data_IF_745441371718
#
_entry.id   IF_745441371718
#
_cell.length_a   1.000
_cell.length_b   1.000
_cell.length_c   1.000
_cell.angle_alpha   90.00
_cell.angle_beta   90.00
_cell.angle_gamma   90.00
#
_symmetry.space_group_name_H-M   'P 1'
#
loop_
_entity.id
_entity.type
_entity.pdbx_description
1 polymer ?
#
# COMPACT_ATOMS: atom_id res chain seq x y z
N UNK A 1 8.51 -7.62 -1.97
CA UNK A 1 7.29 -8.60 -1.76
C UNK A 1 7.23 -9.45 -3.21
N UNK A 2 6.87 -10.58 -3.51
CA UNK A 2 6.47 -12.00 -4.25
C UNK A 2 5.70 -11.30 -5.01
N UNK A 3 4.35 -10.40 -4.64
CA UNK A 3 3.68 -9.94 -5.51
C UNK A 3 3.53 -8.76 -6.63
N UNK A 4 4.68 -8.32 -5.93
CA UNK A 4 4.82 -6.71 -6.88
C UNK A 4 5.86 -7.52 -7.91
N UNK A 5 6.49 -7.97 -7.95
CA UNK A 5 7.38 -8.98 -9.42
C UNK A 5 6.10 -8.95 -10.53
N UNK A 6 6.99 -9.03 -11.22
CA UNK A 6 6.32 -9.08 -12.96
C UNK A 6 6.51 -10.96 -12.97
N UNK A 7 6.80 -11.28 -12.16
CA UNK A 7 6.75 -13.00 -12.31
C UNK A 7 5.86 -13.33 -11.44
N UNK A 8 4.92 -12.62 -10.81
CA UNK A 8 3.63 -12.92 -9.96
C UNK A 8 3.28 -14.09 -10.80
N UNK A 9 2.72 -13.42 -12.22
CA UNK A 9 1.50 -14.31 -13.03
C UNK A 9 2.49 -15.18 -13.46
N UNK A 10 3.64 -16.06 -13.22
CA UNK A 10 4.19 -17.71 -13.55
C UNK A 10 4.21 -18.66 -12.16
N UNK A 11 3.79 -18.14 -11.17
CA UNK A 11 3.52 -18.74 -9.78
C UNK A 11 3.08 -20.16 -10.55
N UNK A 12 2.96 -20.64 -9.83
CA UNK A 12 2.49 -22.70 -9.71
C UNK A 12 0.80 -21.83 -8.61
N UNK A 13 0.34 -22.81 -9.09
CA UNK A 13 -1.19 -22.61 -8.02
C UNK A 13 -0.70 -22.73 -6.63
N UNK A 14 0.22 -24.04 -6.15
CA UNK A 14 0.91 -24.52 -4.61
C UNK A 14 1.41 -23.01 -4.00
N UNK A 15 2.27 -22.47 -4.81
CA UNK A 15 2.63 -21.76 -3.95
C UNK A 15 1.65 -20.07 -4.07
N UNK A 16 0.72 -19.77 -4.96
CA UNK A 16 -0.32 -18.66 -4.59
C UNK A 16 -1.14 -19.72 -3.17
N UNK A 17 -1.31 -20.76 -3.10
CA UNK A 17 -2.23 -21.06 -2.17
C UNK A 17 -1.66 -21.41 -0.66
N UNK A 18 -0.25 -21.14 -1.00
CA UNK A 18 0.99 -21.04 0.10
C UNK A 18 0.73 -20.03 1.19
N UNK A 19 0.59 -18.46 -0.24
CA UNK A 19 0.75 -17.46 0.42
C UNK A 19 -0.28 -16.84 0.60
N UNK A 20 -1.79 -17.41 0.30
CA UNK A 20 -2.96 -17.06 0.71
C UNK A 20 -3.38 -17.77 2.30
N UNK A 21 -2.51 -18.44 2.36
CA UNK A 21 -3.03 -19.14 3.61
C UNK A 21 -1.84 -19.00 5.01
N UNK A 22 -1.15 -17.92 4.66
CA UNK A 22 -0.12 -17.53 5.53
C UNK A 22 -0.98 -15.73 6.42
N UNK A 23 -0.99 -16.23 7.65
CA UNK A 23 -1.85 -15.21 8.54
C UNK A 23 -0.35 -13.68 8.59
N UNK A 24 0.80 -14.19 8.07
CA UNK A 24 1.56 -13.05 8.22
C UNK A 24 1.90 -11.74 7.53
N UNK A 25 0.89 -12.49 6.29
CA UNK A 25 0.92 -11.21 4.92
C UNK A 25 0.25 -9.99 5.10
N UNK A 26 1.24 -9.49 4.68
CA UNK A 26 1.59 -7.62 4.87
C UNK A 26 0.41 -6.99 3.64
N UNK A 27 -0.45 -7.70 3.41
CA UNK A 27 -1.35 -6.96 2.07
C UNK A 27 -2.57 -6.46 2.62
N UNK A 28 -3.50 -6.03 1.84
CA UNK A 28 -4.66 -5.43 2.11
C UNK A 28 -5.76 -6.46 1.48
N UNK A 29 -6.40 -7.04 2.20
CA UNK A 29 -6.82 -8.18 1.57
C UNK A 29 -7.60 -7.85 -0.27
N UNK A 30 -8.47 -6.94 -0.43
CA UNK A 30 -8.73 -6.00 -1.69
C UNK A 30 -7.82 -6.05 -2.50
N UNK A 31 -6.17 -6.13 -2.13
CA UNK A 31 -5.20 -6.10 -2.90
C UNK A 31 -4.96 -7.41 -3.15
N UNK A 32 -5.17 -8.44 -2.49
CA UNK A 32 -4.85 -9.84 -2.42
C UNK A 32 -6.15 -10.81 -3.36
N UNK A 33 -7.51 -10.26 -3.62
CA UNK A 33 -8.25 -10.26 -4.06
C UNK A 33 -7.63 -9.57 -5.73
N UNK A 34 -7.79 -8.89 -5.77
CA UNK A 34 -7.07 -7.90 -7.66
C UNK A 34 -5.78 -9.43 -8.10
N UNK A 35 -4.78 -9.67 -6.94
CA UNK A 35 -4.10 -10.62 -7.37
C UNK A 35 -4.58 -11.46 -7.84
N UNK A 36 -5.45 -12.33 -7.27
CA UNK A 36 -5.57 -13.62 -7.04
C UNK A 36 -6.39 -13.71 -8.65
N UNK A 37 -7.52 -12.43 -8.88
CA UNK A 37 -8.35 -12.77 -10.24
C UNK A 37 -7.18 -12.27 -11.49
N UNK A 38 -5.95 -11.61 -10.90
CA UNK A 38 -4.76 -11.61 -12.45
C UNK A 38 -4.28 -12.21 -12.44
N UNK A 39 -4.07 -13.09 -11.43
CA UNK A 39 -3.57 -15.11 -11.47
C UNK A 39 -3.90 -15.79 -12.43
N UNK A 40 -5.67 -15.95 -11.78
CA UNK A 40 -6.76 -16.53 -12.51
C UNK A 40 -6.98 -16.56 -13.80
N UNK A 41 -7.03 -14.87 -14.36
CA UNK A 41 -7.26 -14.28 -15.90
C UNK A 41 -6.20 -15.10 -16.38
N UNK A 42 -4.40 -15.32 -16.24
CA UNK A 42 -3.65 -15.40 -16.88
C UNK A 42 -2.96 -17.41 -17.02
N UNK A 43 -3.82 -17.83 -16.24
CA UNK A 43 -4.40 -19.38 -16.16
C UNK A 43 -5.48 -19.53 -16.89
N UNK A 44 -6.61 -18.93 -17.13
CA UNK A 44 -7.69 -19.50 -17.91
C UNK A 44 -7.55 -19.24 -19.34
N UNK A 45 -6.79 -19.63 -19.87
CA UNK A 45 -7.18 -19.44 -21.65
C UNK A 45 -8.57 -18.85 -22.10
N UNK A 46 -8.16 -18.24 -23.06
CA UNK A 46 -9.50 -17.62 -23.96
C UNK A 46 -10.24 -16.53 -23.48
N UNK A 47 -10.47 -15.81 -22.32
CA UNK A 47 -10.98 -14.73 -21.32
C UNK A 47 -10.94 -13.54 -22.32
N UNK A 48 -11.72 -13.43 -22.55
CA UNK A 48 -12.09 -11.86 -23.06
C UNK A 48 -11.35 -10.90 -22.16
N UNK A 49 -10.70 -9.94 -22.92
CA UNK A 49 -10.21 -8.81 -22.09
C UNK A 49 -11.13 -7.64 -21.07
N UNK A 50 -12.64 -7.65 -22.28
CA UNK A 50 -13.36 -6.78 -21.61
C UNK A 50 -14.37 -7.85 -20.50
N UNK A 51 -14.56 -7.30 -19.33
CA UNK A 51 -15.87 -8.27 -18.64
C UNK A 51 -17.00 -8.10 -19.09
N UNK A 52 -17.52 -7.11 -19.64
CA UNK A 52 -18.87 -7.01 -20.33
C UNK A 52 -18.94 -8.01 -21.55
N UNK A 53 -18.15 -8.83 -21.76
CA UNK A 53 -18.14 -10.11 -22.99
C UNK A 53 -18.09 -11.31 -22.19
N UNK A 54 -17.72 -11.72 -21.41
CA UNK A 54 -18.02 -12.57 -20.63
C UNK A 54 -19.40 -13.83 -20.26
N UNK A 55 -18.83 -14.54 -21.15
CA UNK A 55 -20.25 -16.03 -20.70
C UNK A 55 -19.94 -16.51 -19.74
N UNK A 56 -20.97 -17.26 -19.57
CA UNK A 56 -21.25 -17.80 -18.44
C UNK A 56 -20.29 -18.89 -17.67
N UNK A 57 -19.60 -19.68 -19.31
CA UNK A 57 -18.87 -20.35 -19.49
C UNK A 57 -17.43 -19.99 -19.14
N UNK A 58 -16.80 -18.60 -19.56
CA UNK A 58 -16.01 -17.93 -18.57
C UNK A 58 -16.13 -17.73 -17.36
N UNK A 59 -17.00 -17.55 -16.75
CA UNK A 59 -16.81 -17.48 -15.12
C UNK A 59 -16.61 -19.03 -14.39
N UNK A 60 -17.38 -20.16 -15.42
CA UNK A 60 -17.06 -21.14 -15.07
C UNK A 60 -15.66 -21.43 -14.96
N UNK A 61 -15.05 -21.11 -15.84
CA UNK A 61 -13.75 -21.36 -16.51
C UNK A 61 -12.72 -20.72 -15.49
N UNK A 62 -12.85 -19.76 -15.14
CA UNK A 62 -11.99 -18.92 -13.93
C UNK A 62 -12.62 -19.36 -12.53
N UNK A 63 -13.93 -19.61 -12.22
CA UNK A 63 -14.03 -20.75 -11.10
C UNK A 63 -13.17 -22.15 -11.01
N UNK A 64 -12.96 -22.65 -11.79
CA UNK A 64 -12.63 -23.81 -12.01
C UNK A 64 -11.02 -23.94 -11.54
N UNK A 65 -10.95 -22.90 -12.09
CA UNK A 65 -9.24 -22.37 -12.60
C UNK A 65 -8.85 -22.11 -10.85
N UNK A 66 -9.79 -21.25 -10.07
CA UNK A 66 -9.13 -20.50 -8.97
C UNK A 66 -9.87 -21.20 -7.40
N UNK A 67 -10.73 -22.87 -8.06
CA UNK A 67 -11.31 -23.18 -6.90
C UNK A 67 -10.44 -23.47 -5.39
N UNK A 68 -9.53 -23.88 -5.92
CA UNK A 68 -8.72 -23.77 -4.58
C UNK A 68 -8.55 -22.92 -4.36
N UNK A 69 -7.82 -21.61 -4.42
CA UNK A 69 -7.87 -20.28 -3.90
C UNK A 69 -8.94 -19.80 -3.13
N UNK A 70 -9.91 -19.40 -3.92
CA UNK A 70 -11.04 -18.88 -3.43
C UNK A 70 -11.14 -18.80 -1.80
N UNK A 71 -11.25 -20.00 -1.20
CA UNK A 71 -11.62 -20.32 0.16
C UNK A 71 -10.41 -20.10 0.52
N UNK A 72 -9.24 -19.62 0.81
CA UNK A 72 -8.16 -19.09 1.10
C UNK A 72 -8.07 -17.58 1.07
N UNK A 73 -9.42 -16.98 0.64
CA UNK A 73 -9.72 -15.35 0.74
C UNK A 73 -10.45 -14.80 1.69
N UNK A 74 -9.77 -14.09 2.66
CA UNK A 74 -10.65 -13.45 3.85
C UNK A 74 -11.85 -12.47 3.06
N UNK A 75 -13.04 -12.73 2.76
CA UNK A 75 -13.91 -11.95 2.10
C UNK A 75 -14.61 -10.67 3.10
N UNK A 76 -14.18 -10.99 4.29
CA UNK A 76 -15.24 -10.43 5.67
C UNK A 76 -14.00 -9.44 5.94
N UNK A 77 -13.10 -9.29 5.53
CA UNK A 77 -12.19 -8.37 5.99
C UNK A 77 -12.09 -6.87 4.90
N UNK A 78 -12.56 -7.27 4.00
CA UNK A 78 -12.75 -6.61 2.39
C UNK A 78 -13.70 -5.47 2.90
N UNK A 79 -13.20 -4.11 2.47
CA UNK A 79 -13.97 -2.85 2.78
C UNK A 79 -15.00 -3.30 2.12
N UNK A 80 -16.30 -2.53 2.29
CA UNK A 80 -17.96 -2.54 1.80
C UNK A 80 -17.93 -2.38 0.59
N UNK A 81 -16.97 -1.10 0.27
CA UNK A 81 -16.55 -0.58 -0.83
C UNK A 81 -16.08 -1.19 -1.99
N UNK A 82 -14.77 -2.20 -1.65
CA UNK A 82 -13.91 -3.02 -2.57
C UNK A 82 -14.96 -3.98 -2.76
N UNK A 83 -15.66 -4.84 -1.86
CA UNK A 83 -16.94 -5.97 -2.42
C UNK A 83 -17.65 -5.46 -3.21
N UNK A 84 -18.03 -3.91 -3.74
CA UNK A 84 -19.26 -3.36 -5.04
C UNK A 84 -17.91 -3.24 -6.04
N UNK A 85 -16.61 -2.86 -5.70
CA UNK A 85 -16.00 -2.31 -6.96
C UNK A 85 -15.42 -3.39 -7.35
N UNK A 86 -14.77 -4.77 -6.68
CA UNK A 86 -13.86 -5.16 -7.52
C UNK A 86 -14.39 -6.89 -6.76
N UNK A 87 -15.05 -7.11 -6.19
CA UNK A 87 -15.82 -8.56 -6.17
C UNK A 87 -17.30 -8.98 -6.82
N UNK A 88 -18.06 -7.71 -6.22
CA UNK A 88 -19.20 -7.84 -7.24
C UNK A 88 -19.22 -7.84 -9.07
N UNK A 89 -18.29 -7.71 -9.76
CA UNK A 89 -17.66 -7.98 -11.04
C UNK A 89 -17.76 -9.34 -11.21
N UNK A 90 -17.09 -10.31 -10.32
CA UNK A 90 -16.75 -10.92 -10.22
C UNK A 90 -17.38 -12.63 -9.38
N UNK A 91 -18.70 -12.14 -8.95
CA UNK A 91 -20.00 -12.71 -8.00
C UNK A 91 -20.07 -14.16 -8.41
N UNK A 92 -20.61 -14.31 -9.88
CA UNK A 92 -20.65 -15.47 -10.30
C UNK A 92 -19.31 -16.62 -10.39
N UNK A 93 -18.18 -16.59 -9.86
CA UNK A 93 -17.57 -17.06 -9.80
C UNK A 93 -17.27 -17.78 -7.97
N UNK A 94 -17.77 -16.95 -7.44
CA UNK A 94 -18.49 -17.49 -5.85
C UNK A 94 -19.42 -18.50 -5.64
N UNK A 95 -19.65 -19.15 -4.93
CA UNK A 95 -20.83 -20.01 -4.40
C UNK A 95 -21.59 -19.06 -3.78
N UNK A 96 -23.22 -19.15 -4.04
CA UNK A 96 -23.89 -18.47 -3.88
C UNK A 96 -24.05 -18.27 -2.53
N UNK A 97 -24.43 -18.85 -1.65
CA UNK A 97 -23.98 -18.93 -0.13
C UNK A 97 -22.90 -17.85 0.40
N UNK A 98 -21.35 -18.07 0.07
CA UNK A 98 -20.38 -17.03 0.41
C UNK A 98 -20.85 -15.86 -0.32
N UNK A 99 -21.39 -15.41 -1.42
CA UNK A 99 -21.76 -14.03 -1.95
C UNK A 99 -22.93 -13.82 -1.36
N UNK A 100 -24.01 -14.18 -0.57
CA UNK A 100 -25.51 -14.09 -0.02
C UNK A 100 -24.59 -13.77 1.44
N UNK A 101 -23.70 -14.74 1.89
CA UNK A 101 -23.02 -14.24 3.39
C UNK A 101 -22.25 -12.84 3.58
N UNK A 102 -21.39 -12.53 2.63
CA UNK A 102 -20.67 -11.43 2.50
C UNK A 102 -21.66 -10.08 2.13
N UNK A 103 -22.60 -10.35 1.58
CA UNK A 103 -23.53 -8.90 1.64
C UNK A 103 -24.61 -8.96 2.92
N UNK A 104 -24.94 -10.26 3.22
CA UNK A 104 -25.55 -10.10 4.52
C UNK A 104 -24.58 -9.68 5.54
N UNK A 105 -23.08 -9.95 5.91
CA UNK A 105 -21.81 -9.43 7.06
C UNK A 105 -22.40 -7.52 6.58
N UNK A 106 -21.76 -7.07 5.43
CA UNK A 106 -22.08 -5.85 5.77
C UNK A 106 -23.14 -4.70 5.73
N UNK A 107 -24.61 -5.60 6.14
CA UNK A 107 -25.59 -4.61 5.58
C UNK A 107 -25.94 -4.98 7.44
N UNK A 108 -25.47 -6.33 7.92
CA UNK A 108 -26.24 -6.21 9.54
C UNK A 108 -24.49 -7.54 9.61
N UNK A 109 -23.76 -6.65 10.63
CA UNK A 109 -22.73 -6.94 11.10
C UNK A 109 -22.76 -8.52 12.52
N UNK A 110 -24.25 -8.37 12.56
CA UNK A 110 -24.42 -9.53 13.92
C UNK A 110 -25.42 -10.69 12.73
N UNK A 111 -25.48 -10.19 11.63
CA UNK A 111 -26.35 -11.76 11.01
C UNK A 111 -25.08 -12.81 11.36
N UNK A 112 -25.96 -14.19 11.61
CA UNK A 112 -25.66 -15.39 11.47
C UNK A 112 -25.23 -15.79 10.21
N UNK A 113 -23.49 -16.21 9.38
CA UNK A 113 -23.90 -16.54 8.15
C UNK A 113 -23.18 -17.85 8.36
N UNK A 114 -23.44 -18.92 7.15
CA UNK A 114 -23.22 -19.98 6.63
C UNK A 114 -21.66 -20.14 6.60
N UNK A 115 -21.06 -19.42 6.21
CA UNK A 115 -19.91 -19.55 5.40
C UNK A 115 -18.69 -19.41 6.75
N UNK A 116 -17.43 -19.91 6.17
CA UNK A 116 -16.38 -19.73 6.78
C UNK A 116 -15.95 -18.45 6.69
N UNK A 117 -15.87 -18.07 7.97
CA UNK A 117 -15.17 -16.97 8.72
C UNK A 117 -13.56 -16.97 9.27
N UNK A 118 -12.56 -16.58 8.26
CA UNK A 118 -11.15 -16.58 8.44
C UNK A 118 -11.06 -15.58 9.12
N UNK A 119 -10.01 -15.59 10.01
CA UNK A 119 -9.51 -14.22 10.70
C UNK A 119 -8.90 -13.68 10.37
N UNK A 120 -8.73 -12.22 10.69
CA UNK A 120 -7.68 -11.15 9.97
C UNK A 120 -6.24 -11.90 9.75
N UNK A 121 -5.62 -11.12 8.88
CA UNK A 121 -4.48 -11.13 8.91
C UNK A 121 -3.37 -10.07 10.00
N UNK A 122 -2.53 -11.36 10.50
CA UNK A 122 -1.81 -9.98 11.54
C UNK A 122 -1.07 -8.98 10.57
N UNK A 123 -1.19 -7.77 10.89
CA UNK A 123 -1.01 -6.76 10.55
C UNK A 123 0.45 -6.37 10.95
N UNK A 124 1.74 -6.47 10.97
CA UNK A 124 2.33 -6.22 11.48
C UNK A 124 2.53 -4.84 11.59
N UNK A 125 2.19 -4.08 13.20
CA UNK A 125 2.60 -2.96 13.18
C UNK A 125 3.75 -2.32 13.52
N UNK A 126 4.52 -2.27 12.10
CA UNK A 126 5.82 -1.92 12.22
C UNK A 126 5.68 -0.56 12.83
N UNK A 127 5.30 -0.47 14.17
CA UNK A 127 6.37 0.61 15.16
C UNK A 127 7.95 0.52 14.76
N UNK A 128 8.20 1.06 13.46
CA UNK A 128 9.42 1.10 13.44
C UNK A 128 9.92 2.14 15.10
N UNK A 129 10.71 1.07 15.19
CA UNK A 129 11.30 2.15 16.93
C UNK A 129 11.54 3.56 16.70
N UNK A 130 10.79 4.48 16.79
CA UNK A 130 11.03 5.92 16.64
C UNK A 130 12.46 6.18 17.17
N UNK A 131 12.92 6.57 16.05
CA UNK A 131 14.45 6.72 16.33
C UNK A 131 14.49 8.01 17.10
N UNK A 132 14.70 8.11 18.22
CA UNK A 132 15.34 9.10 19.15
C UNK A 132 16.35 9.54 17.91
N UNK A 133 15.96 11.06 17.67
CA UNK A 133 16.89 11.61 17.31
C UNK A 133 17.66 12.35 17.86
N UNK A 134 18.42 11.59 18.64
CA UNK A 134 19.55 12.28 19.16
C UNK A 134 19.83 13.45 18.12
N UNK A 135 19.81 14.68 18.49
CA UNK A 135 20.71 15.58 17.59
C UNK A 135 22.23 15.41 17.62
N UNK A 136 22.80 14.47 16.53
CA UNK A 136 23.84 13.65 16.20
C UNK A 136 24.22 15.47 15.96
N UNK A 137 24.92 16.30 16.83
CA UNK A 137 26.02 17.11 16.44
C UNK A 137 27.22 16.82 16.65
N UNK A 138 27.17 16.93 14.63
CA UNK A 138 29.23 16.09 14.69
C UNK A 138 30.22 16.97 15.31
N UNK A 139 30.12 16.57 16.39
CA UNK A 139 31.69 17.02 17.03
C UNK A 139 32.60 16.13 16.96
N UNK A 140 33.13 15.43 16.07
CA UNK A 140 34.24 15.11 15.61
C UNK A 140 35.09 15.75 14.78
N UNK A 141 36.18 15.81 15.45
CA UNK A 141 37.62 16.88 14.85
C UNK A 141 37.47 16.60 12.84
N UNK A 142 36.85 15.47 12.84
CA UNK A 142 37.34 15.00 11.41
C UNK A 142 35.67 15.69 10.60
N UNK A 143 34.63 15.26 10.83
CA UNK A 143 33.67 15.92 10.32
C UNK A 143 32.98 16.95 10.48
N UNK A 144 32.87 18.30 10.05
CA UNK A 144 32.23 19.50 11.15
C UNK A 144 31.17 19.61 10.76
N UNK A 145 30.04 20.32 11.05
CA UNK A 145 28.77 20.61 10.57
C UNK A 145 28.76 21.39 9.06
N UNK A 146 29.83 21.64 8.66
CA UNK A 146 30.23 22.22 7.43
C UNK A 146 30.42 21.32 6.48
N UNK A 147 31.10 20.48 6.77
CA UNK A 147 31.10 18.89 5.60
C UNK A 147 29.96 18.01 5.79
N UNK A 148 29.14 18.44 6.67
CA UNK A 148 27.68 17.53 6.96
C UNK A 148 27.23 18.05 6.04
N UNK A 149 26.70 19.73 5.86
CA UNK A 149 26.12 20.48 4.87
C UNK A 149 26.55 20.28 3.75
N UNK A 150 27.81 20.17 3.63
CA UNK A 150 28.43 20.05 1.92
C UNK A 150 27.51 18.89 1.07
N UNK A 151 27.95 17.62 2.43
CA UNK A 151 27.80 16.68 1.63
C UNK A 151 25.69 16.49 1.61
N UNK A 152 25.06 16.86 2.51
CA UNK A 152 23.56 17.02 1.98
C UNK A 152 23.15 18.31 1.21
N UNK A 153 24.05 18.84 0.55
CA UNK A 153 23.47 19.76 -0.78
C UNK A 153 24.07 18.88 -1.44
N UNK A 154 24.93 17.94 -1.66
CA UNK A 154 25.53 17.55 -3.11
C UNK A 154 24.57 16.05 -3.52
N UNK A 155 24.04 15.47 -2.07
CA UNK A 155 22.90 14.04 -2.44
C UNK A 155 21.81 15.04 -2.87
N UNK A 156 21.50 16.65 -2.38
CA UNK A 156 20.43 17.11 -2.87
C UNK A 156 20.04 17.89 -4.21
N UNK A 157 21.49 17.94 -5.07
CA UNK A 157 21.81 18.51 -5.91
C UNK A 157 21.76 20.00 -5.92
N UNK A 158 21.67 20.56 -4.95
CA UNK A 158 21.89 21.85 -4.55
C UNK A 158 22.85 22.57 -4.30
N UNK A 159 23.37 24.05 -4.63
CA UNK A 159 24.32 25.16 -4.96
C UNK A 159 24.26 25.49 -3.52
N UNK A 160 25.78 25.47 -2.97
CA UNK A 160 25.97 25.58 -1.38
C UNK A 160 25.78 26.97 -1.11
N UNK A 161 25.83 27.97 -1.98
CA UNK A 161 25.21 29.20 -1.15
C UNK A 161 24.01 29.63 -0.87
N UNK A 162 23.11 28.82 -1.07
CA UNK A 162 21.59 28.75 -0.57
C UNK A 162 21.66 28.24 1.17
N UNK A 163 22.56 27.28 1.47
CA UNK A 163 22.74 26.97 2.94
C UNK A 163 23.10 28.37 3.50
N UNK A 164 23.90 28.69 3.16
CA UNK A 164 24.80 30.01 3.57
C UNK A 164 23.61 31.15 4.30
N UNK A 165 22.52 31.00 3.60
CA UNK A 165 21.03 32.09 3.57
C UNK A 165 20.25 31.73 4.45
N UNK A 166 20.58 30.01 4.98
CA UNK A 166 19.54 29.40 5.99
C UNK A 166 20.63 29.49 7.33
N UNK A 167 21.79 29.31 7.43
CA UNK A 167 22.15 29.20 8.61
C UNK A 167 22.28 31.08 9.49
N UNK A 168 23.01 32.25 8.34
CA UNK A 168 22.70 33.43 8.60
C UNK A 168 20.82 33.54 8.71
N UNK A 169 19.79 33.02 8.61
CA UNK A 169 18.77 33.28 8.89
C UNK A 169 18.24 32.21 10.26
N UNK A 170 19.14 31.72 11.09
CA UNK A 170 19.15 30.68 12.24
C UNK A 170 17.54 29.77 11.91
N UNK A 171 17.31 29.16 10.57
CA UNK A 171 16.23 28.90 10.34
C UNK A 171 16.32 27.46 10.94
N UNK A 172 15.98 27.12 11.77
CA UNK A 172 15.99 25.32 12.71
C UNK A 172 15.77 24.60 11.51
N UNK A 173 16.86 23.19 11.63
CA UNK A 173 16.93 22.37 10.46
C UNK A 173 15.80 21.68 10.68
N UNK A 174 15.21 21.33 12.31
CA UNK A 174 13.92 20.25 12.01
C UNK A 174 13.09 20.46 11.43
N UNK A 175 12.41 22.46 11.03
CA UNK A 175 11.17 22.50 9.89
C UNK A 175 11.13 22.04 8.78
N UNK A 176 12.98 21.71 8.14
CA UNK A 176 12.61 21.80 7.18
C UNK A 176 12.77 19.70 7.06
N UNK A 177 13.44 18.99 8.33
CA UNK A 177 13.16 17.78 8.11
C UNK A 177 11.59 17.37 7.78
N UNK A 178 10.81 17.88 9.00
CA UNK A 178 9.59 17.43 9.03
C UNK A 178 9.01 17.83 7.99
N UNK A 179 8.76 18.73 6.81
CA UNK A 179 8.18 19.03 5.67
C UNK A 179 8.77 18.04 4.37
N UNK A 180 9.80 17.56 4.40
CA UNK A 180 10.48 16.19 3.83
C UNK A 180 9.54 14.86 4.35
N UNK A 181 9.31 14.86 5.68
CA UNK A 181 8.83 14.00 6.23
C UNK A 181 6.80 13.72 5.57
N UNK A 182 6.73 14.84 5.96
CA UNK A 182 5.00 15.60 5.27
C UNK A 182 4.74 14.89 4.15
N UNK A 183 5.94 14.25 2.82
CA UNK A 183 5.69 14.68 1.69
C UNK A 183 5.78 15.54 0.69
N UNK A 184 5.95 17.05 1.28
CA UNK A 184 5.90 18.28 0.46
C UNK A 184 7.22 18.72 -0.30
N UNK A 185 6.94 18.97 -1.92
CA UNK A 185 7.89 19.08 -2.37
C UNK A 185 8.55 20.42 -1.53
N UNK A 186 9.69 20.63 -1.80
CA UNK A 186 10.74 21.29 -0.78
C UNK A 186 10.59 23.10 -1.68
N UNK A 187 9.74 23.25 -2.80
CA UNK A 187 9.39 24.93 -3.40
C UNK A 187 8.23 25.16 -2.94
N UNK A 188 7.37 24.48 -2.04
CA UNK A 188 5.85 24.69 -1.38
C UNK A 188 6.44 25.04 -0.47
N UNK A 189 6.93 24.28 0.57
CA UNK A 189 7.47 24.75 2.10
C UNK A 189 8.51 26.06 1.91
N UNK A 190 9.12 26.70 1.27
CA UNK A 190 10.19 28.05 1.44
C UNK A 190 8.96 28.95 1.03
N UNK A 191 8.29 28.87 -0.18
CA UNK A 191 6.93 29.71 -0.59
C UNK A 191 6.38 29.52 0.30
N UNK A 192 6.02 28.68 1.51
CA UNK A 192 4.79 28.71 2.49
C UNK A 192 5.85 29.43 3.53
N UNK A 193 6.96 29.48 4.16
CA UNK A 193 7.94 30.58 5.09
C UNK A 193 7.92 31.78 4.70
N UNK A 194 8.23 32.03 3.62
CA UNK A 194 8.47 33.25 2.71
C UNK A 194 7.22 33.72 2.71
N UNK A 195 6.05 33.29 2.38
CA UNK A 195 4.10 34.27 2.75
C UNK A 195 4.13 34.74 4.13
N UNK A 196 5.02 33.23 5.08
CA UNK A 196 4.74 33.83 6.53
C UNK A 196 5.15 34.58 6.80
N UNK A 197 6.54 34.74 6.49
CA UNK A 197 7.73 35.82 6.96
C UNK A 197 7.35 37.46 6.63
N UNK A 198 6.66 37.36 5.35
CA UNK A 198 6.24 38.72 4.70
C UNK A 198 4.94 39.44 5.15
N UNK A 199 4.24 38.30 5.40
CA UNK A 199 2.63 38.56 6.45
C UNK A 199 3.00 39.16 7.67
N UNK A 200 4.38 39.07 8.44
CA UNK A 200 4.70 39.52 9.85
C UNK A 200 5.47 40.70 10.06
N UNK A 201 5.64 40.87 8.52
CA UNK A 201 6.69 42.02 8.79
C UNK A 201 6.12 43.89 7.40
N UNK A 202 4.40 43.42 7.46
CA UNK A 202 3.84 44.70 7.12
C UNK A 202 2.30 44.60 8.57
#
# INVERSE_FOLDING_TARGET
MIFNSDDFNTLQENALLSLLKRDDLQMEESEIWDKVILWGKVRTPDLPSNLGEWTDENFKSLRNTLLNCLPHVRYFEISSKDVLRKIKPYYKILEKNVWDDILAKHLDPDMSITSLILPPRKKATVQLPLRKVSIITPSSSIITIEHAAMISSWIDRRDVQQFTILQKFNINLNFYLEAIEMGLQVKCFINYVIMYLVLWLL
#
